data_IF_401933904091
#
_entry.id   IF_401933904091
#
_cell.length_a   1.000
_cell.length_b   1.000
_cell.length_c   1.000
_cell.angle_alpha   90.00
_cell.angle_beta   90.00
_cell.angle_gamma   90.00
#
_symmetry.space_group_name_H-M   'P 1'
#
loop_
_entity.id
_entity.type
_entity.pdbx_description
1 polymer ?
#
# COMPACT_ATOMS: atom_id res chain seq x y z
N UNK A 1 60.25 11.69 7.18
CA UNK A 1 58.79 10.99 7.57
C UNK A 1 58.17 11.09 8.01
N UNK A 2 57.13 11.84 7.88
CA UNK A 2 55.77 11.84 8.41
C UNK A 2 54.29 12.76 7.93
N UNK A 3 55.08 13.68 6.94
CA UNK A 3 53.78 14.19 6.54
C UNK A 3 53.38 13.39 5.11
N UNK A 4 53.82 12.46 4.41
CA UNK A 4 53.39 12.01 3.11
C UNK A 4 52.25 10.55 3.87
N UNK A 5 52.69 10.04 4.93
CA UNK A 5 51.82 9.72 5.96
C UNK A 5 50.54 9.78 5.70
N UNK A 6 50.37 10.88 6.89
CA UNK A 6 49.66 11.27 7.47
C UNK A 6 48.41 12.06 5.98
N UNK A 7 49.07 12.73 5.17
CA UNK A 7 48.50 12.91 3.76
C UNK A 7 47.59 11.81 3.20
N UNK A 8 47.87 10.53 3.43
CA UNK A 8 47.50 9.33 2.91
C UNK A 8 46.13 9.14 4.06
N UNK A 9 46.47 9.46 5.01
CA UNK A 9 45.24 9.11 6.39
C UNK A 9 44.66 10.25 5.81
N UNK A 10 44.61 11.31 5.91
CA UNK A 10 43.41 12.84 5.54
C UNK A 10 42.47 12.52 4.19
N UNK A 11 43.46 11.50 3.07
CA UNK A 11 42.54 11.61 2.13
C UNK A 11 41.72 10.10 1.99
N UNK A 12 41.60 9.25 2.51
CA UNK A 12 41.66 7.94 3.33
C UNK A 12 40.15 8.30 3.85
N UNK A 13 40.25 8.99 5.20
CA UNK A 13 39.39 10.09 6.08
C UNK A 13 38.45 10.65 5.08
N UNK A 14 38.55 11.44 4.25
CA UNK A 14 37.71 12.02 3.81
C UNK A 14 37.37 11.20 1.95
N UNK A 15 37.29 10.65 1.86
CA UNK A 15 36.59 9.41 1.43
C UNK A 15 35.80 8.62 1.78
N UNK A 16 36.04 7.99 3.10
CA UNK A 16 35.11 7.64 3.30
C UNK A 16 34.18 7.97 4.31
N UNK A 17 34.15 9.76 4.78
CA UNK A 17 33.31 10.81 4.97
C UNK A 17 32.39 10.52 3.50
N UNK A 18 33.19 11.14 2.46
CA UNK A 18 32.39 10.96 0.76
C UNK A 18 31.43 9.83 0.69
N UNK A 19 31.77 8.84 1.11
CA UNK A 19 31.12 7.26 0.86
C UNK A 19 29.65 7.65 1.46
N UNK A 20 29.84 7.85 2.99
CA UNK A 20 29.12 8.06 4.05
C UNK A 20 28.34 8.42 3.39
N UNK A 21 28.43 9.99 3.21
CA UNK A 21 27.54 11.34 3.17
C UNK A 21 26.56 10.89 1.54
N UNK A 22 27.51 10.12 0.68
CA UNK A 22 26.52 10.11 -0.31
C UNK A 22 25.43 8.50 -0.26
N UNK A 23 25.58 7.25 0.67
CA UNK A 23 24.78 6.63 1.08
C UNK A 23 23.64 7.11 1.99
N UNK A 24 24.11 8.01 2.92
CA UNK A 24 23.06 8.76 3.42
C UNK A 24 21.74 9.69 2.64
N UNK A 25 22.02 9.82 1.59
CA UNK A 25 21.65 11.10 0.61
C UNK A 25 20.75 10.19 -0.25
N UNK A 26 21.32 8.61 -0.52
CA UNK A 26 20.43 7.79 -1.60
C UNK A 26 19.43 7.56 -0.54
N UNK A 27 19.44 7.58 0.79
CA UNK A 27 18.22 6.95 1.59
C UNK A 27 16.65 8.05 1.68
N UNK A 28 16.88 9.29 0.80
CA UNK A 28 16.29 10.24 1.14
C UNK A 28 15.15 10.41 -0.12
N UNK A 29 15.24 8.84 -1.28
CA UNK A 29 13.97 9.06 -1.62
C UNK A 29 13.07 9.22 -1.02
N UNK A 30 12.08 10.15 -1.24
CA UNK A 30 10.80 10.88 -0.31
C UNK A 30 10.11 9.17 -0.29
N UNK A 31 10.46 8.77 0.59
CA UNK A 31 9.38 7.72 1.04
C UNK A 31 7.79 8.15 1.09
N UNK A 32 7.07 7.36 0.38
CA UNK A 32 5.45 7.72 -0.33
C UNK A 32 5.19 7.95 0.52
N UNK A 33 4.91 9.14 1.08
CA UNK A 33 4.47 9.69 2.67
C UNK A 33 3.17 9.46 2.84
N UNK A 34 2.18 9.08 2.29
CA UNK A 34 0.81 8.73 2.27
C UNK A 34 1.34 7.09 1.60
N UNK A 35 1.81 6.42 1.57
CA UNK A 35 1.73 5.24 1.28
C UNK A 35 1.96 4.73 2.94
N UNK A 36 3.32 5.31 3.52
CA UNK A 36 3.58 5.08 4.99
C UNK A 36 2.68 5.47 5.96
N UNK A 37 1.92 5.64 6.01
CA UNK A 37 0.69 5.87 6.82
C UNK A 37 0.61 4.78 7.92
N UNK A 38 0.26 4.63 8.73
CA UNK A 38 -0.11 3.42 9.77
C UNK A 38 -1.61 2.88 9.19
N UNK A 39 -2.98 4.06 8.78
CA UNK A 39 -4.01 3.82 8.54
C UNK A 39 -3.95 3.12 7.12
N UNK A 40 -3.06 3.42 6.21
CA UNK A 40 -3.08 2.38 5.25
C UNK A 40 -2.41 1.06 4.92
N UNK A 41 -1.47 0.77 5.67
CA UNK A 41 -0.50 -0.43 6.41
C UNK A 41 -1.91 -1.27 6.73
N UNK A 42 -2.16 -0.77 7.53
CA UNK A 42 -3.20 -1.91 8.35
C UNK A 42 -4.81 -1.96 7.92
N UNK A 43 -4.91 -1.35 6.53
CA UNK A 43 -6.00 -1.02 5.90
C UNK A 43 -6.85 -2.54 5.54
N UNK A 44 -5.92 -3.59 5.29
CA UNK A 44 -6.29 -4.96 5.31
C UNK A 44 -6.60 -5.45 6.04
N UNK A 45 -6.35 -6.06 7.51
CA UNK A 45 -6.62 -6.06 8.41
C UNK A 45 -7.99 -5.05 9.33
N UNK A 46 -8.08 -3.59 9.27
CA UNK A 46 -8.58 -2.86 10.31
C UNK A 46 -9.34 -1.76 9.37
N UNK A 47 -9.88 -2.41 7.77
CA UNK A 47 -10.45 -1.83 7.30
C UNK A 47 -11.66 -1.84 7.46
N UNK A 48 -12.64 -0.96 6.37
CA UNK A 48 -14.04 -1.20 6.81
C UNK A 48 -14.19 -2.73 5.92
N UNK A 49 -14.26 -2.57 4.61
CA UNK A 49 -14.36 -3.51 4.01
C UNK A 49 -13.90 -5.47 4.90
N UNK A 50 -12.75 -5.53 5.28
CA UNK A 50 -12.18 -6.84 5.84
C UNK A 50 -13.58 -7.09 7.36
N UNK A 51 -13.54 -5.81 8.42
CA UNK A 51 -13.88 -5.86 9.64
C UNK A 51 -16.11 -5.84 9.38
N UNK A 52 -16.13 -5.36 8.49
CA UNK A 52 -17.61 -4.48 8.55
C UNK A 52 -18.50 -5.51 7.30
N UNK A 53 -18.08 -4.95 6.11
CA UNK A 53 -18.30 -4.96 5.12
C UNK A 53 -18.57 -6.87 4.82
N UNK A 54 -17.47 -7.44 5.04
CA UNK A 54 -17.38 -8.88 4.61
C UNK A 54 -18.22 -10.03 5.79
N UNK A 55 -18.63 -9.30 6.49
CA UNK A 55 -19.27 -9.62 7.58
C UNK A 55 -20.74 -9.31 7.40
N UNK A 56 -21.60 -8.11 6.86
CA UNK A 56 -22.60 -8.04 6.10
C UNK A 56 -22.73 -9.01 4.95
N UNK A 57 -22.10 -9.45 3.97
CA UNK A 57 -22.11 -10.35 3.17
C UNK A 57 -22.31 -11.27 3.48
N UNK A 58 -22.01 -11.86 4.64
CA UNK A 58 -22.22 -13.26 5.25
C UNK A 58 -23.39 -13.48 6.13
N UNK A 59 -23.38 -12.75 6.99
CA UNK A 59 -24.43 -12.97 8.39
C UNK A 59 -25.30 -11.94 8.08
N UNK A 60 -25.56 -10.92 7.32
CA UNK A 60 -26.59 -10.20 7.82
C UNK A 60 -26.95 -9.25 6.15
N UNK A 61 -28.03 -10.04 5.70
CA UNK A 61 -28.47 -10.14 4.03
C UNK A 61 -28.82 -8.48 3.93
N UNK A 62 -29.88 -8.21 4.99
CA UNK A 62 -30.45 -7.06 5.00
C UNK A 62 -29.68 -5.82 5.29
N UNK A 63 -28.78 -5.60 5.64
CA UNK A 63 -27.11 -4.97 6.08
C UNK A 63 -26.47 -4.58 4.54
N UNK A 64 -26.19 -5.79 4.00
CA UNK A 64 -25.91 -5.94 2.58
C UNK A 64 -26.60 -5.53 1.78
N UNK A 65 -28.32 -5.90 1.43
CA UNK A 65 -28.86 -5.01 0.60
C UNK A 65 -29.24 -3.33 0.47
N UNK A 66 -28.82 -3.28 1.88
CA UNK A 66 -29.08 -1.58 2.57
C UNK A 66 -28.23 -0.75 2.10
N UNK A 67 -26.77 -1.64 2.17
CA UNK A 67 -25.27 -1.13 1.61
C UNK A 67 -25.26 -1.16 0.11
N UNK A 68 -25.66 -2.26 -0.40
CA UNK A 68 -24.96 -2.58 -2.09
C UNK A 68 -26.60 -1.97 -2.93
N UNK A 69 -27.79 -2.21 -2.14
CA UNK A 69 -29.25 -1.84 -3.10
C UNK A 69 -29.21 -3.36 -3.60
N UNK A 70 -28.61 -4.39 -3.75
CA UNK A 70 -28.80 -6.05 -4.08
C UNK A 70 -28.29 -6.61 -3.38
N UNK A 71 -28.81 -8.34 -3.62
CA UNK A 71 -28.66 -9.11 -2.79
C UNK A 71 -27.16 -9.89 -3.08
N UNK A 72 -26.53 -10.21 -2.69
CA UNK A 72 -24.98 -11.05 -2.59
C UNK A 72 -25.05 -11.68 -3.66
N UNK A 73 -26.02 -12.63 -4.55
CA UNK A 73 -26.21 -13.46 -5.85
C UNK A 73 -25.91 -12.03 -7.19
N UNK A 74 -26.85 -11.21 -6.61
CA UNK A 74 -26.73 -9.78 -7.78
C UNK A 74 -25.30 -9.59 -7.68
N UNK A 75 -24.87 -8.97 -6.82
CA UNK A 75 -23.09 -8.57 -6.78
C UNK A 75 -22.63 -9.92 -6.96
N UNK A 76 -21.89 -10.58 -6.78
CA UNK A 76 -21.39 -11.71 -7.13
C UNK A 76 -21.58 -11.69 -8.44
N UNK A 77 -22.43 -12.19 -9.36
CA UNK A 77 -22.71 -12.00 -11.05
C UNK A 77 -22.09 -10.66 -11.56
N UNK A 78 -22.67 -9.36 -10.92
CA UNK A 78 -22.19 -7.97 -11.29
C UNK A 78 -20.54 -8.49 -11.39
N UNK A 79 -19.75 -8.44 -10.11
CA UNK A 79 -18.28 -8.30 -9.78
C UNK A 79 -17.85 -9.76 -10.83
N UNK A 80 -18.33 -10.80 -10.90
CA UNK A 80 -17.85 -11.75 -12.34
C UNK A 80 -17.68 -10.88 -14.07
N UNK A 81 -18.64 -10.50 -14.37
CA UNK A 81 -18.17 -9.53 -15.36
C UNK A 81 -17.51 -8.11 -15.11
N UNK A 82 -17.02 -7.51 -13.91
CA UNK A 82 -16.78 -6.45 -14.43
C UNK A 82 -15.43 -6.80 -13.50
N UNK A 83 -14.69 -7.72 -12.79
CA UNK A 83 -13.45 -7.87 -12.24
C UNK A 83 -12.35 -8.22 -13.21
N UNK A 84 -12.31 -8.06 -14.29
CA UNK A 84 -11.48 -8.05 -15.10
C UNK A 84 -10.94 -6.81 -15.42
N UNK A 85 -11.95 -5.70 -15.58
CA UNK A 85 -11.75 -4.17 -15.70
C UNK A 85 -11.28 -3.58 -14.14
N UNK A 86 -11.72 -4.49 -12.93
CA UNK A 86 -11.77 -4.03 -12.01
C UNK A 86 -10.18 -4.08 -11.48
N UNK A 87 -9.30 -5.29 -11.79
CA UNK A 87 -7.94 -5.57 -11.37
C UNK A 87 -6.77 -4.56 -12.47
N UNK A 88 -6.36 -3.77 -11.59
CA UNK A 88 -5.11 -3.03 -11.97
C UNK A 88 -3.75 -3.78 -12.06
N UNK A 89 -3.26 -3.93 -13.22
CA UNK A 89 -2.36 -4.99 -13.43
C UNK A 89 -1.06 -4.86 -12.47
N UNK A 90 -0.64 -3.38 -12.19
CA UNK A 90 0.63 -2.55 -11.26
C UNK A 90 0.60 -2.23 -10.30
N UNK A 91 0.23 -2.57 -9.33
CA UNK A 91 0.02 -2.11 -8.03
C UNK A 91 -0.27 -3.21 -6.83
N UNK A 92 1.19 -3.26 -5.77
CA UNK A 92 1.41 -4.25 -4.67
C UNK A 92 0.07 -4.13 -4.02
N UNK A 93 -0.13 -2.79 -3.73
CA UNK A 93 -1.22 -2.83 -2.20
C UNK A 93 -2.78 -2.15 -2.74
N UNK A 94 -2.68 -3.02 -4.03
CA UNK A 94 -4.42 -2.74 -4.56
C UNK A 94 -5.65 -2.98 -4.17
N UNK A 95 -6.56 -2.62 -3.92
CA UNK A 95 -7.87 -2.40 -3.25
C UNK A 95 -8.32 -3.37 -4.25
N UNK A 96 -8.62 -4.57 -3.68
CA UNK A 96 -9.15 -6.18 -4.96
C UNK A 96 -10.60 -5.64 -5.10
N UNK A 97 -10.46 -6.31 -6.52
CA UNK A 97 -12.06 -5.66 -7.34
C UNK A 97 -13.43 -5.71 -6.58
N UNK A 98 -13.57 -6.91 -5.60
CA UNK A 98 -14.81 -6.75 -4.49
C UNK A 98 -14.93 -5.39 -3.99
N UNK A 99 -13.76 -5.08 -3.17
CA UNK A 99 -13.84 -4.03 -2.53
C UNK A 99 -14.07 -2.96 -3.14
N UNK A 100 -13.78 -2.49 -4.33
CA UNK A 100 -13.48 -1.56 -5.45
C UNK A 100 -15.45 -1.37 -5.35
N UNK A 101 -16.02 -2.80 -6.31
CA UNK A 101 -17.62 -2.94 -6.52
C UNK A 101 -18.29 -1.99 -5.20
N UNK A 102 -17.47 -2.72 -3.90
CA UNK A 102 -18.93 -2.35 -3.07
C UNK A 102 -18.71 -0.72 -2.41
N UNK A 103 -17.44 0.07 -2.87
CA UNK A 103 -17.66 1.32 -2.46
C UNK A 103 -18.24 2.23 -3.64
N UNK A 104 -17.80 1.67 -5.03
CA UNK A 104 -18.75 2.13 -5.76
C UNK A 104 -20.37 1.92 -5.34
N UNK A 105 -20.92 1.13 -4.94
CA UNK A 105 -22.56 0.90 -5.06
C UNK A 105 -22.74 1.57 -3.67
N UNK A 106 -22.14 2.32 -2.65
CA UNK A 106 -22.79 2.91 -1.63
C UNK A 106 -23.20 4.59 -1.94
#
# INVERSE_FOLDING_TARGET
>A
MDNDETDAYLLATSVLLLLGAALIRTNNRTSRRWKTRTIYRDRKQSGFYTVTFLKMKSDDPEQFFKYTRMTTMVFDYLLSKLKNKLKRRRISDQICPEEKLAITLQ
#
